data_IF_400404849670
#
_entry.id   IF_400404849670
#
_cell.length_a   1.000
_cell.length_b   1.000
_cell.length_c   1.000
_cell.angle_alpha   90.00
_cell.angle_beta   90.00
_cell.angle_gamma   90.00
#
_symmetry.space_group_name_H-M   'P 1'
#
loop_
_entity.id
_entity.type
_entity.pdbx_description
1 polymer ?
#
# COMPACT_ATOMS: atom_id res chain seq x y z
N UNK A 1 -25.48 -10.61 20.05
CA UNK A 1 -24.78 -9.26 20.12
C UNK A 1 -25.19 -8.10 20.50
N UNK A 2 -25.90 -8.11 19.39
CA UNK A 2 -27.42 -6.62 19.79
C UNK A 2 -27.91 -6.28 20.96
N UNK A 3 -28.44 -7.63 21.62
CA UNK A 3 -28.50 -7.68 22.78
C UNK A 3 -27.63 -7.22 24.01
N UNK A 4 -26.17 -7.47 23.23
CA UNK A 4 -25.63 -7.15 24.67
C UNK A 4 -25.07 -5.55 24.21
N UNK A 5 -25.11 -4.72 23.25
CA UNK A 5 -25.07 -3.58 23.00
C UNK A 5 -26.12 -3.25 23.60
N UNK A 6 -27.14 -3.21 23.27
CA UNK A 6 -28.37 -2.74 23.97
C UNK A 6 -28.21 -2.70 25.75
N UNK A 7 -28.11 -3.96 26.20
CA UNK A 7 -27.50 -4.10 27.70
C UNK A 7 -26.97 -3.44 28.15
N UNK A 8 -25.32 -2.65 27.32
CA UNK A 8 -24.31 -1.73 27.61
C UNK A 8 -24.80 -0.18 27.52
N UNK A 9 -25.72 -0.13 26.58
CA UNK A 9 -26.21 1.14 27.08
C UNK A 9 -27.30 1.61 27.93
N UNK A 10 -28.05 0.66 28.45
CA UNK A 10 -29.13 0.71 29.54
C UNK A 10 -28.08 0.42 30.49
N UNK A 11 -27.33 -0.51 31.18
CA UNK A 11 -26.50 -0.47 32.30
C UNK A 11 -25.84 0.73 32.32
N UNK A 12 -24.82 1.36 31.40
CA UNK A 12 -24.68 2.79 32.03
C UNK A 12 -25.27 3.83 32.71
N UNK A 13 -25.25 3.99 33.81
CA UNK A 13 -26.04 4.72 34.82
C UNK A 13 -25.71 6.00 34.52
N UNK A 14 -24.75 6.45 33.54
CA UNK A 14 -24.56 8.09 33.34
C UNK A 14 -25.83 8.66 31.95
N UNK A 15 -26.27 7.32 31.16
CA UNK A 15 -27.08 7.60 30.41
C UNK A 15 -28.32 7.55 30.92
N UNK A 16 -29.07 6.92 31.77
CA UNK A 16 -30.13 7.28 32.30
C UNK A 16 -31.34 6.19 31.38
N UNK A 17 -30.95 5.43 30.43
CA UNK A 17 -31.70 5.05 29.31
C UNK A 17 -32.52 4.32 30.23
N UNK A 18 -33.59 4.25 29.11
CA UNK A 18 -34.82 3.04 29.66
C UNK A 18 -34.45 1.92 27.96
N UNK A 19 -35.16 0.45 28.64
CA UNK A 19 -35.06 -0.96 27.48
C UNK A 19 -35.68 -0.44 26.28
N UNK A 20 -36.69 0.79 26.08
CA UNK A 20 -37.03 1.15 24.66
C UNK A 20 -35.93 2.32 24.17
N UNK A 21 -35.51 3.20 24.99
CA UNK A 21 -34.79 3.98 24.51
C UNK A 21 -33.55 3.43 23.92
N UNK A 22 -33.10 2.54 24.74
CA UNK A 22 -31.79 1.65 24.33
C UNK A 22 -31.73 0.76 22.79
N UNK A 23 -33.21 0.29 22.75
CA UNK A 23 -33.54 0.00 21.49
C UNK A 23 -33.73 0.15 20.38
N UNK A 24 -34.20 1.92 20.50
CA UNK A 24 -34.23 2.88 19.56
C UNK A 24 -32.87 3.32 19.07
N UNK A 25 -32.10 3.76 20.28
CA UNK A 25 -30.81 4.24 19.74
C UNK A 25 -30.09 3.38 18.66
N UNK A 26 -29.74 1.81 19.35
CA UNK A 26 -29.15 0.28 18.88
C UNK A 26 -29.50 0.61 17.13
N UNK A 27 -31.58 0.93 17.03
CA UNK A 27 -31.43 0.64 15.47
C UNK A 27 -31.47 1.83 14.58
N UNK A 28 -31.55 2.80 15.06
CA UNK A 28 -30.83 3.67 14.82
C UNK A 28 -29.27 3.95 14.15
N UNK A 29 -28.51 3.77 15.66
CA UNK A 29 -26.94 3.67 15.29
C UNK A 29 -26.89 2.75 13.59
N UNK A 30 -27.66 1.48 13.50
CA UNK A 30 -27.17 0.66 12.67
C UNK A 30 -28.25 0.66 11.28
N UNK A 31 -28.98 1.88 11.29
CA UNK A 31 -30.05 2.52 9.98
C UNK A 31 -31.18 1.85 10.03
N UNK A 32 -31.55 1.30 11.02
CA UNK A 32 -33.11 0.57 11.10
C UNK A 32 -33.83 1.51 11.72
N UNK A 33 -35.12 1.42 11.78
CA UNK A 33 -36.50 1.87 12.30
C UNK A 33 -36.63 1.17 13.90
N UNK A 34 -36.47 0.32 14.46
CA UNK A 34 -36.81 -0.27 14.94
C UNK A 34 -35.79 -2.03 15.55
N UNK A 35 -35.59 -2.39 16.90
CA UNK A 35 -34.65 -3.43 17.05
C UNK A 35 -35.87 -4.11 17.92
N UNK A 36 -35.94 -5.37 17.47
CA UNK A 36 -36.65 -6.30 19.00
C UNK A 36 -35.69 -6.78 19.45
N UNK A 37 -35.98 -6.57 21.15
CA UNK A 37 -34.54 -7.44 21.77
C UNK A 37 -35.19 -8.77 21.94
N UNK A 38 -36.54 -8.91 21.86
CA UNK A 38 -36.92 -10.79 22.08
C UNK A 38 -36.56 -11.56 20.87
N UNK A 39 -36.96 -11.35 19.85
CA UNK A 39 -36.40 -11.79 18.24
C UNK A 39 -35.02 -11.49 18.13
N UNK A 40 -34.25 -10.59 18.72
CA UNK A 40 -32.93 -9.70 18.17
C UNK A 40 -32.80 -9.02 16.62
N UNK A 41 -34.17 -9.40 15.89
CA UNK A 41 -34.32 -8.78 15.00
C UNK A 41 -33.99 -7.39 14.63
N UNK A 42 -33.13 -7.20 13.69
CA UNK A 42 -33.87 -5.50 13.26
C UNK A 42 -35.28 -5.32 12.61
N UNK A 43 -35.80 -3.94 12.43
CA UNK A 43 -37.03 -3.38 11.84
C UNK A 43 -36.85 -3.09 10.30
N UNK A 44 -37.12 -2.78 9.56
CA UNK A 44 -36.95 -1.70 7.98
C UNK A 44 -35.86 -0.93 8.08
N UNK A 45 -34.86 -0.93 7.04
CA UNK A 45 -34.08 0.25 7.11
C UNK A 45 -34.91 1.18 6.46
N UNK A 46 -34.24 2.41 7.43
CA UNK A 46 -34.31 3.82 6.77
C UNK A 46 -33.55 4.58 5.90
N UNK A 47 -34.75 5.38 4.94
CA UNK A 47 -34.05 5.84 3.50
C UNK A 47 -32.91 6.94 4.30
N UNK A 48 -32.29 7.11 3.46
CA UNK A 48 -30.85 7.97 3.68
C UNK A 48 -30.09 7.88 5.20
N UNK A 49 -30.31 6.60 6.12
CA UNK A 49 -28.97 6.17 6.73
C UNK A 49 -28.23 5.20 6.50
N UNK A 50 -27.28 5.02 6.56
CA UNK A 50 -26.17 4.07 6.36
C UNK A 50 -26.38 2.32 7.10
N UNK A 51 -26.87 1.47 6.51
CA UNK A 51 -26.96 0.44 6.60
C UNK A 51 -25.37 -0.54 7.13
N UNK A 52 -25.53 -0.59 8.20
CA UNK A 52 -24.20 -0.58 9.16
C UNK A 52 -23.77 -2.48 9.20
N UNK A 53 -23.04 -2.85 9.21
CA UNK A 53 -22.56 -4.62 9.10
C UNK A 53 -22.77 -4.57 10.56
N UNK A 54 -23.15 -5.63 10.55
CA UNK A 54 -23.35 -6.49 12.03
C UNK A 54 -22.20 -6.61 13.17
N UNK A 55 -22.78 -6.24 14.56
CA UNK A 55 -21.58 -6.47 15.35
C UNK A 55 -20.34 -7.68 15.32
N UNK A 56 -20.59 -8.94 14.68
CA UNK A 56 -19.53 -9.65 14.49
C UNK A 56 -18.94 -9.43 13.25
N UNK A 57 -19.33 -9.02 12.08
CA UNK A 57 -18.70 -8.74 11.43
C UNK A 57 -18.08 -7.66 11.19
N UNK A 58 -18.49 -6.74 12.34
CA UNK A 58 -17.80 -5.03 12.72
C UNK A 58 -16.17 -5.80 13.38
N UNK A 59 -16.64 -6.28 14.57
CA UNK A 59 -15.44 -7.15 15.06
C UNK A 59 -14.07 -7.95 14.78
N UNK A 60 -14.71 -8.37 13.32
CA UNK A 60 -13.77 -9.43 12.75
C UNK A 60 -13.08 -8.28 11.65
N UNK A 61 -13.24 -7.14 11.25
CA UNK A 61 -12.66 -5.88 10.79
C UNK A 61 -11.14 -5.40 11.74
N UNK A 62 -10.32 -5.33 11.08
CA UNK A 62 -9.33 -4.59 11.29
C UNK A 62 -9.48 -3.01 11.91
N UNK A 63 -9.67 -2.97 13.30
CA UNK A 63 -9.75 -1.81 13.73
C UNK A 63 -9.81 -0.09 13.19
N UNK A 64 -9.38 -0.13 12.12
CA UNK A 64 -8.94 1.46 11.72
C UNK A 64 -10.39 1.36 10.45
N UNK A 65 -10.55 0.19 10.31
CA UNK A 65 -12.32 -0.28 9.29
C UNK A 65 -13.21 -0.55 10.37
N UNK A 66 -13.17 -0.90 11.73
CA UNK A 66 -14.03 -0.97 12.69
C UNK A 66 -14.10 0.74 13.04
N UNK A 67 -13.32 1.60 13.19
CA UNK A 67 -13.50 2.64 13.38
C UNK A 67 -14.52 3.55 11.97
N UNK A 68 -14.35 3.06 11.03
CA UNK A 68 -15.42 3.72 9.40
C UNK A 68 -16.80 3.16 10.02
N UNK A 69 -16.97 2.20 11.05
CA UNK A 69 -18.34 1.81 11.16
C UNK A 69 -18.62 2.32 12.27
N UNK A 70 -18.34 2.71 13.01
CA UNK A 70 -18.39 3.27 13.95
C UNK A 70 -18.69 5.26 13.94
N UNK A 71 -17.60 5.26 13.34
CA UNK A 71 -18.29 6.80 12.48
C UNK A 71 -19.41 7.23 11.82
N UNK A 72 -19.75 6.08 10.77
CA UNK A 72 -20.67 5.94 10.36
C UNK A 72 -22.40 5.87 11.03
N UNK A 73 -22.29 4.85 11.96
CA UNK A 73 -23.20 4.74 13.42
C UNK A 73 -23.05 6.42 14.38
N UNK A 74 -22.30 6.87 14.42
CA UNK A 74 -22.74 8.26 15.15
C UNK A 74 -22.89 9.18 13.85
N UNK A 75 -22.64 9.04 13.10
CA UNK A 75 -23.27 9.72 11.62
C UNK A 75 -25.34 9.46 11.58
N UNK A 76 -25.15 8.65 11.90
CA UNK A 76 -26.26 7.89 11.80
C UNK A 76 -27.70 8.09 12.84
N UNK A 77 -26.59 8.76 14.02
CA UNK A 77 -27.22 9.20 15.26
C UNK A 77 -27.33 10.62 15.14
N UNK A 78 -26.69 10.99 14.51
CA UNK A 78 -26.76 12.77 14.32
C UNK A 78 -27.19 13.28 13.44
N UNK A 79 -27.80 12.82 12.18
CA UNK A 79 -28.38 13.32 10.86
C UNK A 79 -29.72 14.01 11.15
N UNK A 80 -29.60 15.51 10.56
CA UNK A 80 -30.25 16.13 10.95
C UNK A 80 -32.06 15.30 9.89
N UNK A 81 -33.26 15.92 10.18
CA UNK A 81 -34.50 15.66 10.24
C UNK A 81 -34.90 14.63 10.47
N UNK A 82 -34.33 13.49 10.74
CA UNK A 82 -34.94 12.51 11.61
C UNK A 82 -35.41 12.63 13.15
N UNK A 83 -36.33 11.96 13.78
CA UNK A 83 -36.61 12.18 15.08
C UNK A 83 -35.35 11.73 15.87
N UNK A 84 -35.24 12.80 17.02
CA UNK A 84 -33.88 12.46 17.40
C UNK A 84 -34.02 11.56 18.65
N UNK A 85 -33.31 10.37 18.53
CA UNK A 85 -33.09 9.27 19.69
C UNK A 85 -31.99 9.35 20.42
N UNK A 86 -31.21 10.17 20.71
CA UNK A 86 -29.75 10.31 21.49
C UNK A 86 -30.56 10.74 23.02
N UNK A 87 -31.50 11.70 23.45
CA UNK A 87 -32.00 12.28 24.00
C UNK A 87 -30.63 13.24 25.19
N UNK A 88 -30.02 13.79 23.78
CA UNK A 88 -29.11 14.61 24.16
C UNK A 88 -27.54 14.34 24.99
N UNK A 89 -27.75 12.84 24.56
CA UNK A 89 -26.19 12.17 24.43
C UNK A 89 -25.79 11.96 23.51
N UNK A 90 -23.80 12.74 23.27
CA UNK A 90 -23.32 12.61 22.43
C UNK A 90 -23.12 11.36 21.47
N UNK A 91 -23.41 11.02 20.26
CA UNK A 91 -23.45 9.85 19.45
C UNK A 91 -22.12 8.89 19.73
N UNK A 92 -21.17 9.98 19.63
CA UNK A 92 -19.71 9.45 19.94
C UNK A 92 -19.96 8.16 20.89
N UNK A 93 -20.39 9.20 22.54
CA UNK A 93 -20.07 8.22 23.55
C UNK A 93 -21.24 6.98 23.72
N UNK A 94 -22.36 6.74 23.06
CA UNK A 94 -23.18 6.14 22.61
C UNK A 94 -22.68 5.06 22.01
N UNK A 95 -21.95 5.44 21.17
CA UNK A 95 -21.07 4.02 20.13
C UNK A 95 -19.99 3.47 20.78
N UNK A 96 -19.24 4.53 21.53
CA UNK A 96 -18.30 3.25 22.72
C UNK A 96 -18.90 2.91 23.48
N UNK A 97 -20.05 2.90 24.04
CA UNK A 97 -20.14 2.43 25.00
C UNK A 97 -20.83 1.11 25.03
N UNK A 98 -21.81 1.01 23.24
CA UNK A 98 -21.88 -0.22 22.60
C UNK A 98 -20.93 -0.96 22.72
N UNK A 99 -19.67 -0.37 22.05
CA UNK A 99 -18.60 -1.21 21.76
C UNK A 99 -17.61 -1.78 23.61
N UNK A 100 -18.23 -1.34 24.17
CA UNK A 100 -17.55 -1.36 25.56
C UNK A 100 -16.42 -0.62 25.58
N UNK A 101 -16.19 0.77 25.32
CA UNK A 101 -15.39 1.52 25.21
C UNK A 101 -15.43 2.63 26.61
N UNK A 102 -14.74 2.66 27.15
CA UNK A 102 -14.73 3.72 28.31
C UNK A 102 -14.94 5.07 27.83
N UNK A 103 -14.86 5.18 26.95
CA UNK A 103 -15.23 7.03 25.52
C UNK A 103 -14.73 6.85 24.29
N UNK A 104 -15.04 7.72 23.46
CA UNK A 104 -14.94 7.46 21.79
C UNK A 104 -13.29 7.90 21.88
N UNK A 105 -12.68 8.78 22.43
CA UNK A 105 -11.08 8.66 22.62
C UNK A 105 -10.11 7.54 22.99
N UNK A 106 -11.07 6.80 23.89
CA UNK A 106 -10.11 5.54 24.27
C UNK A 106 -10.27 4.31 22.68
N UNK A 107 -11.46 4.47 21.57
CA UNK A 107 -11.94 4.10 20.45
C UNK A 107 -10.80 4.03 19.80
N UNK A 108 -10.69 5.45 19.42
CA UNK A 108 -9.47 5.51 19.01
C UNK A 108 -8.23 5.77 19.20
N UNK A 109 -7.85 5.67 20.07
CA UNK A 109 -6.59 5.25 20.84
C UNK A 109 -6.53 3.85 20.28
N UNK A 110 -7.39 2.85 20.55
CA UNK A 110 -7.03 1.68 20.13
C UNK A 110 -7.17 1.24 18.56
N UNK A 111 -7.84 1.90 17.97
CA UNK A 111 -7.54 1.74 16.35
C UNK A 111 -6.40 2.40 15.86
N UNK A 112 -5.48 2.90 16.59
CA UNK A 112 -4.54 3.59 16.33
C UNK A 112 -2.89 3.05 17.08
N UNK A 113 -3.35 2.29 17.98
CA UNK A 113 -2.53 1.18 18.71
C UNK A 113 -1.87 0.04 17.80
N UNK A 114 -2.78 -0.25 16.86
CA UNK A 114 -2.28 -1.39 15.68
C UNK A 114 -1.48 -1.07 14.83
N UNK A 115 -0.62 -0.76 15.01
CA UNK A 115 0.99 -0.56 14.32
C UNK A 115 0.81 -1.33 12.78
N UNK A 116 0.88 -0.56 11.79
CA UNK A 116 1.06 -2.11 10.06
C UNK A 116 2.00 -1.38 10.16
N UNK A 117 3.37 -2.40 10.04
CA UNK A 117 4.49 -1.81 9.24
C UNK A 117 4.66 -2.18 7.55
N UNK A 118 4.63 -1.78 6.50
CA UNK A 118 4.63 -1.65 5.35
C UNK A 118 6.20 -2.53 4.94
N UNK A 119 6.81 -2.15 5.61
CA UNK A 119 8.26 -2.93 5.38
C UNK A 119 8.74 -4.29 5.83
N UNK A 120 7.97 -4.90 6.53
CA UNK A 120 7.69 -6.21 7.75
C UNK A 120 7.86 -7.11 6.38
N UNK A 121 8.97 -8.04 6.93
CA UNK A 121 8.81 -9.48 6.47
C UNK A 121 7.71 -10.80 6.70
N UNK A 122 7.12 -10.07 7.47
CA UNK A 122 6.00 -11.45 8.26
C UNK A 122 4.91 -11.48 7.44
N UNK A 123 4.60 -12.27 6.54
CA UNK A 123 3.26 -12.33 5.54
C UNK A 123 1.90 -11.90 6.41
N UNK A 124 1.71 -12.06 7.95
CA UNK A 124 0.16 -11.97 8.50
C UNK A 124 0.55 -10.40 8.38
N UNK A 125 1.45 -9.78 8.78
CA UNK A 125 1.44 -8.58 8.70
C UNK A 125 1.42 -7.59 7.89
N UNK A 126 1.79 -8.48 6.05
CA UNK A 126 2.03 -7.71 5.17
C UNK A 126 0.15 -7.90 4.70
N UNK A 127 -0.25 -9.09 4.90
CA UNK A 127 -1.76 -9.16 4.73
C UNK A 127 -2.75 -8.22 5.13
N UNK A 128 -2.50 -7.66 6.58
CA UNK A 128 -3.20 -6.98 7.31
C UNK A 128 -3.04 -5.74 6.55
N UNK A 129 -1.40 -5.14 6.25
CA UNK A 129 -1.13 -3.59 5.30
C UNK A 129 -2.70 -3.86 4.15
N UNK A 130 -2.58 -5.02 3.44
CA UNK A 130 -2.97 -4.69 2.03
C UNK A 130 -4.52 -4.96 2.46
N UNK A 131 -5.25 -5.43 3.62
CA UNK A 131 -6.88 -5.49 3.80
C UNK A 131 -7.09 -4.13 4.35
N UNK A 132 -5.81 -3.38 5.10
CA UNK A 132 -5.71 -2.20 5.46
C UNK A 132 -6.18 -0.93 4.42
N UNK A 133 -5.12 -0.65 3.35
CA UNK A 133 -5.31 -0.25 2.45
C UNK A 133 -5.47 -0.40 1.44
N UNK A 134 -6.09 -1.73 0.87
CA UNK A 134 -6.31 -1.91 -0.57
C UNK A 134 -5.30 -2.39 -1.47
N UNK A 135 -4.00 -2.13 -1.55
CA UNK A 135 -3.11 -1.73 -2.06
C UNK A 135 -1.82 -3.07 -1.31
N UNK A 136 -0.81 -3.77 -2.04
CA UNK A 136 0.42 -4.26 -1.43
C UNK A 136 1.05 -3.60 -0.97
N UNK A 137 1.99 -4.30 -0.48
CA UNK A 137 3.27 -3.14 0.51
C UNK A 137 4.14 -2.81 -0.59
N UNK A 138 5.25 -1.83 -0.52
CA UNK A 138 6.11 -1.69 -1.47
C UNK A 138 7.26 -2.63 -1.55
N UNK A 139 7.48 -3.38 -0.15
CA UNK A 139 8.27 -4.32 -0.33
C UNK A 139 7.92 -5.66 -1.10
N UNK A 140 6.53 -6.25 -1.15
CA UNK A 140 6.17 -6.90 -2.16
C UNK A 140 6.26 -7.06 -3.30
N UNK A 141 5.42 -5.25 -3.84
CA UNK A 141 5.61 -5.25 -5.51
C UNK A 141 6.62 -4.31 -6.42
N UNK A 142 7.61 -3.92 -5.37
CA UNK A 142 9.05 -3.32 -5.62
C UNK A 142 10.02 -4.59 -5.33
N UNK A 143 10.27 -5.21 -4.72
CA UNK A 143 11.17 -6.23 -3.95
C UNK A 143 10.83 -7.86 -4.66
N UNK A 144 9.60 -8.26 -4.62
CA UNK A 144 9.61 -9.38 -4.97
C UNK A 144 8.68 -10.09 -3.72
N UNK A 145 8.78 -10.03 -2.32
CA UNK A 145 8.58 -10.27 -1.08
C UNK A 145 7.14 -11.02 -1.73
N UNK A 146 7.30 -12.52 -1.52
CA UNK A 146 6.41 -13.41 -1.96
C UNK A 146 5.42 -12.74 -2.91
N UNK A 147 5.77 -12.42 -3.83
CA UNK A 147 5.66 -11.19 -5.59
C UNK A 147 5.34 -12.12 -6.48
N UNK A 148 4.32 -12.78 -7.18
CA UNK A 148 4.42 -13.40 -8.06
C UNK A 148 4.66 -12.56 -9.88
N UNK A 149 3.91 -11.64 -9.42
CA UNK A 149 3.57 -10.65 -10.59
C UNK A 149 4.47 -9.99 -11.04
N UNK A 150 4.37 -8.62 -11.89
CA UNK A 150 5.31 -7.72 -12.43
C UNK A 150 4.71 -6.60 -11.77
N UNK A 151 5.61 -5.26 -11.78
CA UNK A 151 5.05 -4.07 -11.19
C UNK A 151 5.09 -2.98 -12.46
N UNK A 152 4.74 -2.20 -12.95
CA UNK A 152 4.67 -1.23 -14.19
C UNK A 152 4.46 0.35 -13.03
N UNK A 153 5.80 1.00 -13.67
CA UNK A 153 5.70 2.45 -13.24
C UNK A 153 5.65 3.65 -14.14
N UNK A 154 4.69 3.88 -13.84
CA UNK A 154 4.94 5.12 -14.43
C UNK A 154 4.99 6.97 -13.82
N UNK A 155 6.28 7.56 -14.05
CA UNK A 155 6.61 8.87 -13.38
C UNK A 155 6.69 9.87 -14.25
N UNK A 156 6.49 11.21 -13.61
CA UNK A 156 6.62 12.06 -14.37
C UNK A 156 8.22 13.03 -13.71
N UNK A 157 8.68 13.27 -12.40
CA UNK A 157 9.52 13.54 -11.80
C UNK A 157 10.58 12.22 -11.37
N UNK A 158 11.40 12.45 -12.12
CA UNK A 158 12.71 11.39 -11.94
C UNK A 158 13.41 11.09 -10.67
N UNK A 159 13.31 12.64 -9.92
CA UNK A 159 14.47 12.50 -8.78
C UNK A 159 13.68 12.33 -7.78
N UNK A 160 11.90 12.58 -7.59
CA UNK A 160 11.16 12.55 -6.25
C UNK A 160 10.81 11.22 -6.47
N UNK A 161 10.54 10.11 -7.63
CA UNK A 161 10.38 9.07 -7.45
C UNK A 161 11.75 8.10 -7.52
N UNK A 162 12.86 8.50 -7.58
CA UNK A 162 14.65 7.60 -7.35
C UNK A 162 14.13 7.97 -5.74
N UNK A 163 14.16 9.03 -5.15
CA UNK A 163 13.90 9.07 -3.58
C UNK A 163 13.39 8.08 -3.20
N UNK A 164 11.96 8.08 -3.68
CA UNK A 164 11.18 7.06 -3.57
C UNK A 164 11.30 5.86 -3.70
N UNK A 165 12.00 5.52 -4.55
CA UNK A 165 12.52 4.00 -4.99
C UNK A 165 13.77 3.73 -4.05
N UNK A 166 14.72 4.60 -3.78
CA UNK A 166 15.77 4.27 -2.86
C UNK A 166 15.43 4.20 -0.83
N UNK A 167 14.71 5.17 -1.03
CA UNK A 167 14.23 5.06 0.27
C UNK A 167 13.15 3.48 0.74
N UNK A 168 12.13 2.80 -0.27
CA UNK A 168 11.69 1.84 -0.17
C UNK A 168 12.70 0.34 -0.12
N UNK A 169 13.90 0.96 -1.15
CA UNK A 169 14.57 -0.09 -1.01
C UNK A 169 15.63 -0.66 0.36
N UNK A 170 15.59 0.65 1.18
CA UNK A 170 16.21 0.63 2.11
C UNK A 170 15.51 0.34 3.73
N UNK A 171 14.08 0.64 3.23
CA UNK A 171 13.02 0.41 4.38
C UNK A 171 12.81 -0.86 5.13
N UNK A 172 12.86 -1.76 3.73
CA UNK A 172 11.90 -2.73 3.48
C UNK A 172 12.93 -3.74 4.33
N UNK A 173 12.39 -4.66 5.01
CA UNK A 173 13.19 -5.80 5.76
C UNK A 173 13.85 -6.65 4.02
N UNK A 174 14.84 -7.12 4.34
CA UNK A 174 15.70 -7.90 3.11
C UNK A 174 15.68 -9.48 3.19
N UNK A 175 15.28 -9.89 4.39
CA UNK A 175 15.68 -10.89 4.61
C UNK A 175 14.96 -11.73 3.37
N UNK A 176 15.92 -12.75 3.25
CA UNK A 176 15.56 -14.05 2.10
C UNK A 176 14.87 -13.24 0.75
N UNK A 177 15.98 -11.95 0.54
CA UNK A 177 15.17 -10.93 -0.73
C UNK A 177 16.77 -10.74 -1.32
N UNK A 178 16.43 -10.57 -2.97
CA UNK A 178 17.28 -10.40 -3.90
C UNK A 178 17.11 -9.37 -4.43
N UNK A 179 17.85 -8.14 -5.18
CA UNK A 179 17.05 -6.51 -5.22
C UNK A 179 18.31 -6.34 -6.22
N UNK A 180 18.12 -6.62 -7.79
CA UNK A 180 19.29 -5.82 -8.96
C UNK A 180 18.40 -4.42 -9.44
N UNK A 181 18.94 -3.45 -8.97
CA UNK A 181 18.69 -2.11 -9.07
C UNK A 181 19.32 -1.32 -10.71
N UNK A 182 18.82 -1.58 -12.15
CA UNK A 182 19.23 -1.12 -12.91
C UNK A 182 19.21 0.35 -13.06
N UNK A 183 19.90 0.86 -13.56
CA UNK A 183 20.17 2.31 -13.39
C UNK A 183 20.93 3.09 -14.51
N UNK A 184 20.92 4.33 -15.84
CA UNK A 184 22.03 4.27 -16.44
C UNK A 184 23.21 5.96 -16.03
N UNK A 185 22.29 6.58 -15.51
CA UNK A 185 23.25 7.51 -14.71
C UNK A 185 24.22 7.32 -14.23
N UNK A 186 25.51 7.95 -14.01
CA UNK A 186 26.56 7.68 -13.84
C UNK A 186 26.91 7.80 -11.87
N UNK A 187 26.26 8.89 -11.53
CA UNK A 187 25.82 9.18 -10.03
C UNK A 187 24.21 8.20 -9.27
N UNK A 188 23.93 7.42 -9.81
CA UNK A 188 22.51 7.01 -9.53
C UNK A 188 22.68 6.14 -8.69
N UNK A 189 23.72 5.81 -7.52
CA UNK A 189 24.29 5.04 -6.53
C UNK A 189 24.09 6.27 -5.21
N UNK A 190 24.38 7.73 -5.84
CA UNK A 190 24.31 8.87 -4.92
C UNK A 190 23.43 8.79 -3.63
N UNK A 191 22.47 8.48 -4.02
CA UNK A 191 21.15 8.87 -2.77
C UNK A 191 21.11 7.50 -2.12
N UNK A 192 21.02 6.55 -2.43
CA UNK A 192 20.55 4.84 -1.90
C UNK A 192 22.39 5.17 -0.51
N UNK A 193 23.67 5.59 -1.06
CA UNK A 193 24.62 5.89 -0.44
C UNK A 193 24.48 6.72 1.07
N UNK A 194 22.67 7.15 0.95
CA UNK A 194 22.55 8.12 2.20
C UNK A 194 21.95 7.55 3.01
N UNK A 195 21.47 6.48 2.48
CA UNK A 195 20.46 5.57 3.67
C UNK A 195 21.18 4.11 3.75
N UNK A 196 21.99 3.24 3.09
CA UNK A 196 22.29 2.57 3.11
C UNK A 196 24.23 2.02 2.92
N UNK A 197 24.57 1.70 3.30
CA UNK A 197 26.18 1.07 2.52
C UNK A 197 26.13 -0.28 2.70
N UNK A 198 25.45 -1.61 2.84
CA UNK A 198 25.02 -2.50 2.65
C UNK A 198 24.51 -3.02 1.48
N UNK A 199 24.60 -2.52 -0.17
CA UNK A 199 24.42 -2.88 -1.47
C UNK A 199 25.88 -2.68 -2.30
N UNK A 200 25.72 -3.78 -3.22
CA UNK A 200 27.08 -3.63 -3.98
C UNK A 200 26.54 -2.43 -5.34
N UNK A 201 27.79 -1.96 -5.88
CA UNK A 201 27.51 -1.37 -7.28
C UNK A 201 28.43 -1.37 -8.25
N UNK A 202 27.57 -1.67 -9.79
CA UNK A 202 28.78 -2.59 -10.69
C UNK A 202 28.44 -1.09 -11.72
N UNK A 203 29.76 -0.74 -12.21
CA UNK A 203 29.57 0.29 -13.53
C UNK A 203 30.43 -0.54 -14.64
N UNK A 204 29.48 -0.58 -15.36
CA UNK A 204 30.36 -1.11 -17.27
C UNK A 204 29.24 -1.30 -17.83
N UNK A 205 29.48 -1.81 -18.83
CA UNK A 205 28.94 -2.29 -20.32
C UNK A 205 28.37 -4.36 -19.81
N UNK A 206 27.13 -3.57 -20.46
CA UNK A 206 26.54 -5.57 -19.51
C UNK A 206 27.42 -6.69 -20.20
N UNK A 207 27.44 -7.67 -19.88
CA UNK A 207 28.57 -8.71 -19.50
C UNK A 207 27.17 -9.79 -19.53
N UNK A 208 27.23 -11.05 -20.04
CA UNK A 208 26.53 -12.18 -19.88
C UNK A 208 26.64 -12.91 -18.46
N UNK A 209 27.75 -12.67 -18.26
CA UNK A 209 28.27 -13.24 -16.91
C UNK A 209 28.02 -12.20 -15.70
N UNK A 210 27.08 -10.68 -15.62
CA UNK A 210 26.94 -10.05 -14.96
C UNK A 210 26.77 -10.37 -13.51
N UNK A 211 25.56 -11.04 -13.75
CA UNK A 211 24.96 -12.04 -12.34
C UNK A 211 25.98 -12.39 -11.31
N UNK A 212 27.40 -13.52 -12.00
CA UNK A 212 28.43 -13.87 -11.28
C UNK A 212 29.18 -12.80 -10.70
N UNK A 213 29.69 -11.67 -11.81
CA UNK A 213 30.06 -10.22 -11.22
C UNK A 213 30.26 -10.07 -10.04
N UNK A 214 28.62 -9.76 -10.10
CA UNK A 214 27.52 -9.27 -8.71
C UNK A 214 27.25 -9.97 -7.59
N UNK A 215 27.72 -11.26 -7.39
CA UNK A 215 27.31 -12.37 -6.67
C UNK A 215 29.06 -12.73 -6.20
N UNK A 216 30.17 -12.39 -7.02
CA UNK A 216 31.56 -12.61 -6.43
C UNK A 216 31.40 -11.28 -5.73
N UNK A 217 31.62 -9.83 -6.26
CA UNK A 217 31.36 -8.46 -5.57
C UNK A 217 30.55 -8.20 -4.21
N UNK A 218 29.35 -9.14 -3.76
CA UNK A 218 28.88 -8.65 -3.36
C UNK A 218 29.10 -8.64 -1.24
N UNK A 219 29.07 -8.22 -0.99
CA UNK A 219 29.82 -7.75 0.70
C UNK A 219 28.91 -9.16 1.40
N UNK A 220 29.20 -9.57 2.21
CA UNK A 220 28.36 -10.84 3.23
C UNK A 220 27.41 -10.62 3.61
N UNK A 221 26.20 -10.96 3.50
CA UNK A 221 24.92 -10.42 3.80
C UNK A 221 24.10 -9.22 2.97
N UNK A 222 25.23 -8.43 1.61
CA UNK A 222 24.17 -7.95 1.33
C UNK A 222 23.14 -8.46 0.31
N UNK A 223 21.56 -7.65 0.39
CA UNK A 223 21.05 -8.55 -1.09
C UNK A 223 20.25 -7.70 -1.61
N UNK A 224 21.15 -6.60 -2.00
CA UNK A 224 20.54 -4.91 -2.99
C UNK A 224 21.86 -4.85 -4.31
N UNK A 225 22.12 -4.99 -5.38
CA UNK A 225 22.72 -4.23 -6.18
C UNK A 225 22.70 -3.26 -7.41
N UNK A 226 23.50 -2.79 -7.54
CA UNK A 226 22.97 -1.36 -8.20
C UNK A 226 23.57 -1.91 -9.61
N UNK A 227 23.15 -2.16 -10.81
CA UNK A 227 24.11 -2.06 -12.23
C UNK A 227 23.80 -1.17 -12.91
N UNK A 228 25.13 -0.09 -13.31
CA UNK A 228 24.75 1.41 -13.69
C UNK A 228 25.45 0.60 -15.31
N UNK A 229 24.50 0.57 -16.31
CA UNK A 229 24.79 0.57 -17.36
C UNK A 229 24.75 1.65 -18.38
N UNK A 230 26.05 1.90 -19.70
CA UNK A 230 25.39 2.84 -20.55
C UNK A 230 24.65 3.33 -21.05
N UNK A 231 23.97 4.48 -21.46
CA UNK A 231 22.59 5.05 -22.21
C UNK A 231 22.58 3.95 -23.34
N UNK A 232 21.64 3.46 -23.62
CA UNK A 232 21.66 2.64 -24.99
C UNK A 232 20.36 1.73 -24.94
N UNK A 233 19.80 1.40 -26.11
CA UNK A 233 18.60 -0.01 -25.70
C UNK A 233 18.92 -1.13 -25.51
N UNK A 234 18.29 -1.41 -24.62
CA UNK A 234 18.20 -2.84 -24.06
C UNK A 234 17.16 -3.74 -24.41
N UNK A 235 17.32 -5.17 -24.77
CA UNK A 235 15.86 -5.90 -24.67
C UNK A 235 15.90 -6.32 -23.11
N UNK A 236 14.76 -6.57 -22.55
CA UNK A 236 14.18 -7.48 -21.37
C UNK A 236 14.99 -8.11 -21.27
N UNK A 237 14.48 -9.31 -22.00
CA UNK A 237 15.36 -10.96 -21.48
C UNK A 237 17.17 -10.56 -21.76
N UNK A 238 17.77 -9.53 -22.11
CA UNK A 238 19.39 -9.31 -21.55
C UNK A 238 19.98 -9.06 -20.71
N UNK A 239 18.16 -8.05 -20.18
CA UNK A 239 18.71 -7.80 -18.85
C UNK A 239 18.59 -8.87 -17.35
N UNK A 240 17.81 -9.39 -17.67
CA UNK A 240 16.69 -10.89 -17.01
C UNK A 240 17.68 -12.24 -17.25
N UNK A 241 18.46 -12.07 -18.24
CA UNK A 241 19.45 -13.20 -18.68
C UNK A 241 21.29 -13.05 -18.38
N UNK A 242 21.14 -11.27 -18.22
CA UNK A 242 22.61 -10.94 -17.42
C UNK A 242 22.67 -11.30 -15.97
N UNK A 243 21.20 -11.12 -15.10
CA UNK A 243 21.21 -10.52 -13.49
C UNK A 243 20.33 -11.80 -12.97
N UNK A 244 19.83 -12.74 -13.90
CA UNK A 244 19.18 -13.86 -12.57
C UNK A 244 19.77 -14.75 -11.99
N UNK A 245 21.46 -14.94 -12.27
CA UNK A 245 21.98 -16.03 -11.32
C UNK A 245 22.37 -14.76 -10.10
N UNK A 246 22.55 -13.72 -9.70
CA UNK A 246 22.77 -12.96 -8.84
C UNK A 246 21.58 -12.97 -7.90
N UNK A 247 19.93 -13.16 -8.79
CA UNK A 247 18.67 -12.74 -7.90
C UNK A 247 18.08 -14.15 -7.46
N UNK A 248 18.49 -15.51 -8.28
CA UNK A 248 18.19 -16.45 -7.22
C UNK A 248 19.17 -16.65 -6.55
N UNK A 249 20.20 -16.38 -6.38
CA UNK A 249 21.04 -16.73 -5.07
C UNK A 249 20.43 -16.81 -3.73
N UNK A 250 20.39 -17.76 -2.82
CA UNK A 250 19.49 -17.39 -1.75
C UNK A 250 18.35 -16.78 -0.99
N UNK A 251 17.01 -16.45 -2.28
CA UNK A 251 16.11 -15.45 -2.41
C UNK A 251 15.14 -16.36 -1.73
N UNK A 252 14.64 -17.10 -1.32
CA UNK A 252 13.58 -17.70 -0.47
C UNK A 252 12.47 -16.86 -0.08
N UNK A 253 12.45 -15.56 -0.09
CA UNK A 253 11.33 -14.86 0.06
C UNK A 253 10.99 -13.73 -0.74
N UNK A 254 11.76 -13.92 -2.26
CA UNK A 254 11.36 -13.22 -3.13
C UNK A 254 12.67 -12.48 -4.13
N UNK A 255 12.49 -12.02 -4.81
CA UNK A 255 13.88 -11.40 -6.07
C UNK A 255 13.15 -10.64 -6.71
N UNK A 256 13.94 -9.27 -7.00
CA UNK A 256 13.20 -8.77 -8.14
C UNK A 256 14.50 -7.49 -9.23
N UNK A 257 14.31 -7.73 -10.05
CA UNK A 257 14.62 -6.55 -11.28
C UNK A 257 14.15 -5.62 -11.50
N UNK A 258 14.87 -4.40 -11.28
CA UNK A 258 13.97 -2.81 -11.20
C UNK A 258 15.10 -2.49 -12.00
N UNK A 259 14.13 -1.52 -13.21
CA UNK A 259 14.45 -0.90 -14.17
C UNK A 259 14.17 0.09 -14.37
N UNK A 260 14.98 0.98 -13.57
CA UNK A 260 14.68 2.77 -13.84
C UNK A 260 15.52 3.41 -14.48
N UNK A 261 14.43 4.07 -15.33
CA UNK A 261 14.63 4.91 -16.83
C UNK A 261 15.62 4.74 -17.59
N UNK A 262 15.61 3.16 -18.00
CA UNK A 262 16.64 2.85 -18.94
C UNK A 262 15.60 2.71 -20.65
N UNK A 263 16.34 2.84 -21.83
CA UNK A 263 15.48 2.79 -22.51
C UNK A 263 15.39 1.20 -23.71
N UNK A 264 14.24 0.87 -23.07
CA UNK A 264 13.92 -0.77 -23.43
C UNK A 264 13.15 -1.25 -24.58
N UNK A 265 13.43 -1.75 -25.67
CA UNK A 265 13.35 -1.94 -26.86
C UNK A 265 11.66 -2.70 -26.80
N UNK A 266 10.38 -2.09 -27.28
CA UNK A 266 9.32 -2.12 -26.31
C UNK A 266 8.03 -3.02 -27.37
N UNK A 267 9.15 -3.29 -28.91
CA UNK A 267 8.49 -4.92 -29.21
C UNK A 267 7.37 -5.80 -28.79
N UNK A 268 6.62 -6.23 -28.97
CA UNK A 268 5.80 -7.26 -28.06
C UNK A 268 6.43 -8.78 -27.80
N UNK A 269 7.15 -9.04 -28.72
CA UNK A 269 8.19 -10.50 -29.07
C UNK A 269 9.01 -10.29 -28.10
N UNK A 270 9.86 -9.57 -27.69
CA UNK A 270 11.08 -8.71 -27.07
C UNK A 270 10.37 -8.98 -25.58
N UNK A 271 9.58 -7.61 -25.24
CA UNK A 271 9.19 -8.13 -23.91
C UNK A 271 8.34 -9.59 -23.30
N UNK A 272 7.77 -10.02 -24.36
CA UNK A 272 7.23 -10.80 -24.02
C UNK A 272 8.29 -12.42 -23.58
N UNK A 273 9.22 -12.26 -24.27
CA UNK A 273 10.53 -13.44 -24.03
C UNK A 273 11.04 -13.24 -22.94
N UNK A 274 11.24 -11.98 -22.63
CA UNK A 274 11.91 -11.32 -21.23
C UNK A 274 11.13 -11.37 -20.13
N UNK A 275 9.59 -11.18 -19.95
CA UNK A 275 8.65 -11.70 -18.92
C UNK A 275 8.37 -13.10 -19.19
N UNK A 276 8.51 -14.36 -19.87
CA UNK A 276 8.71 -15.24 -19.85
C UNK A 276 10.16 -15.85 -18.80
N UNK A 277 11.39 -15.63 -19.52
CA UNK A 277 13.02 -15.86 -18.77
C UNK A 277 12.22 -15.44 -17.39
N UNK A 278 11.83 -13.89 -17.04
CA UNK A 278 11.65 -13.98 -15.38
C UNK A 278 10.91 -14.53 -14.85
N UNK A 279 9.71 -15.07 -15.10
CA UNK A 279 8.47 -15.90 -14.91
C UNK A 279 9.23 -17.26 -14.44
N UNK A 280 10.05 -17.78 -15.30
CA UNK A 280 10.54 -19.40 -15.67
C UNK A 280 11.10 -18.97 -14.09
N UNK A 281 12.07 -18.11 -13.68
CA UNK A 281 12.84 -17.51 -12.76
C UNK A 281 11.96 -17.14 -11.28
N UNK A 282 11.08 -16.77 -11.50
CA UNK A 282 10.19 -16.65 -10.51
C UNK A 282 11.26 -15.10 -9.80
N UNK A 283 11.01 -14.65 -10.67
CA UNK A 283 11.61 -12.81 -10.95
C UNK A 283 10.65 -12.09 -10.87
N UNK A 284 10.47 -11.21 -9.78
CA UNK A 284 9.34 -9.55 -9.90
C UNK A 284 10.19 -8.66 -10.82
N UNK A 285 9.48 -8.16 -12.34
CA UNK A 285 10.17 -7.17 -13.10
C UNK A 285 9.24 -5.76 -12.71
N UNK A 286 10.40 -4.90 -12.31
CA UNK A 286 9.58 -3.58 -12.31
C UNK A 286 10.30 -3.01 -13.38
N UNK A 287 9.13 -2.11 -14.11
CA UNK A 287 9.83 -0.89 -14.74
C UNK A 287 8.98 0.14 -14.89
N UNK A 288 10.00 0.83 -15.08
CA UNK A 288 10.17 2.52 -14.43
C UNK A 288 10.50 3.30 -15.61
N UNK A 289 9.31 3.56 -15.72
CA UNK A 289 9.06 5.19 -17.65
C UNK A 289 8.68 6.38 -17.29
N UNK A 290 8.78 6.90 -18.10
CA UNK A 290 8.72 8.15 -17.80
C UNK A 290 6.94 9.12 -18.53
N UNK A 291 7.37 7.71 -20.03
CA UNK A 291 6.34 7.76 -20.77
C UNK A 291 5.09 6.28 -20.86
N UNK A 292 4.21 5.96 -20.30
CA UNK A 292 3.13 5.26 -20.71
C UNK A 292 3.26 4.42 -22.06
N UNK A 293 3.41 3.02 -21.43
CA UNK A 293 3.16 2.08 -23.05
C UNK A 293 1.90 1.44 -22.29
N UNK A 294 1.29 0.88 -23.78
CA UNK A 294 -0.04 -0.08 -23.36
C UNK A 294 0.81 -1.79 -23.24
N UNK A 295 1.75 -1.49 -24.03
CA UNK A 295 2.32 -3.50 -23.96
C UNK A 295 2.67 -3.21 -22.52
N UNK A 296 3.09 -2.60 -21.92
CA UNK A 296 3.62 -2.70 -20.50
C UNK A 296 2.86 -2.95 -20.20
N UNK A 297 1.93 -1.74 -19.69
CA UNK A 297 0.27 -2.12 -19.07
C UNK A 297 -0.15 -3.19 -19.25
N UNK A 298 -0.58 -3.77 -20.31
CA UNK A 298 -1.17 -5.32 -20.19
C UNK A 298 -0.28 -6.28 -19.55
N UNK A 299 1.06 -6.33 -20.06
CA UNK A 299 1.78 -7.19 -19.03
C UNK A 299 2.24 -6.81 -17.84
N UNK A 300 2.01 -5.95 -16.53
CA UNK A 300 2.35 -6.06 -15.05
C UNK A 300 0.96 -6.13 -14.22
N UNK A 301 0.73 -6.76 -13.68
CA UNK A 301 -0.30 -7.07 -12.49
C UNK A 301 -0.58 -6.04 -11.51
N UNK A 302 0.71 -5.24 -11.34
CA UNK A 302 0.32 -3.80 -10.81
C UNK A 302 0.48 -2.93 -11.41
N UNK A 303 0.11 -1.66 -11.49
CA UNK A 303 0.73 -0.39 -11.90
C UNK A 303 0.83 0.68 -10.95
N UNK A 304 1.78 1.61 -11.26
CA UNK A 304 2.03 2.81 -9.95
C UNK A 304 1.81 3.97 -10.96
N UNK A 305 1.15 5.15 -10.59
CA UNK A 305 1.09 6.47 -11.67
C UNK A 305 1.73 7.30 -10.49
N UNK A 306 2.83 7.92 -10.89
CA UNK A 306 3.36 9.11 -9.57
C UNK A 306 3.20 10.13 -10.07
N UNK A 307 3.00 10.23 -11.50
CA UNK A 307 3.08 11.39 -12.36
C UNK A 307 2.70 10.90 -14.16
N UNK A 308 2.44 12.09 -14.50
CA UNK A 308 2.56 11.61 -16.41
C UNK A 308 2.53 13.20 -16.73
N UNK A 309 2.87 13.49 -17.86
CA UNK A 309 2.43 14.56 -18.87
C UNK A 309 1.23 14.57 -19.59
N UNK A 310 -0.02 15.15 -18.86
CA UNK A 310 -1.28 15.36 -19.45
C UNK A 310 -1.21 15.59 -21.08
N UNK A 311 -0.78 16.42 -21.48
CA UNK A 311 -0.56 16.39 -22.73
C UNK A 311 0.01 15.22 -24.02
N UNK A 312 0.34 13.82 -23.17
CA UNK A 312 0.41 12.69 -23.83
C UNK A 312 -0.43 12.50 -24.64
N UNK A 313 0.02 11.71 -26.02
CA UNK A 313 -0.79 11.15 -26.85
C UNK A 313 -1.69 9.69 -26.59
N UNK A 314 -2.97 10.15 -26.16
CA UNK A 314 -4.02 8.71 -25.87
C UNK A 314 -3.30 7.68 -26.62
N UNK A 315 -3.35 6.89 -25.96
CA UNK A 315 -2.36 5.26 -26.16
C UNK A 315 -3.92 4.58 -26.81
N UNK A 316 -3.50 3.40 -27.12
CA UNK A 316 -4.50 2.91 -27.93
C UNK A 316 -5.54 1.79 -26.44
N UNK A 317 -4.59 2.10 -25.35
CA UNK A 317 -5.47 1.45 -23.83
C UNK A 317 -6.45 2.29 -23.66
N UNK A 318 -7.38 2.15 -23.71
CA UNK A 318 -9.07 3.04 -22.95
C UNK A 318 -8.70 2.30 -21.77
N UNK A 319 -8.36 1.92 -20.95
CA UNK A 319 -8.00 1.34 -19.67
C UNK A 319 -6.75 2.69 -18.74
N UNK A 320 -5.56 2.10 -19.51
CA UNK A 320 -4.58 2.66 -19.31
C UNK A 320 -4.66 4.52 -19.35
N UNK A 321 -5.91 5.02 -20.04
CA UNK A 321 -6.15 6.40 -20.75
C UNK A 321 -7.06 7.08 -19.31
N UNK A 322 -8.28 5.96 -19.43
CA UNK A 322 -8.92 6.19 -17.99
C UNK A 322 -8.25 6.20 -16.75
N UNK A 323 -6.81 5.28 -16.68
CA UNK A 323 -6.59 5.24 -15.12
C UNK A 323 -5.23 6.86 -15.10
N UNK A 324 -5.03 7.09 -16.12
CA UNK A 324 -3.98 8.41 -16.15
C UNK A 324 -4.85 9.83 -16.13
N UNK A 325 -6.06 9.72 -16.51
CA UNK A 325 -7.28 10.29 -17.16
C UNK A 325 -7.89 10.83 -15.14
N UNK A 326 -7.73 9.76 -14.19
CA UNK A 326 -7.96 9.86 -12.50
C UNK A 326 -6.83 10.24 -12.14
N UNK A 327 -5.61 9.96 -12.39
CA UNK A 327 -4.79 9.99 -11.89
C UNK A 327 -4.28 11.55 -12.08
N UNK A 328 -4.74 12.37 -13.12
CA UNK A 328 -3.91 13.85 -13.26
C UNK A 328 -4.20 15.27 -12.27
N UNK A 329 -5.30 14.63 -11.78
CA UNK A 329 -5.52 16.07 -10.46
C UNK A 329 -4.44 15.71 -9.25
N UNK A 330 -4.37 14.22 -9.05
CA UNK A 330 -4.05 13.86 -7.74
C UNK A 330 -2.29 13.67 -7.71
N UNK A 331 -1.64 12.57 -8.66
CA UNK A 331 -0.40 12.45 -8.33
C UNK A 331 0.60 13.72 -8.32
N UNK A 332 1.76 13.13 -7.90
CA UNK A 332 3.03 13.77 -7.56
C UNK A 332 3.05 14.42 -6.50
N UNK A 333 4.62 14.92 -5.93
CA UNK A 333 5.00 15.39 -4.99
C UNK A 333 3.81 16.89 -3.92
N UNK A 334 3.58 16.37 -2.95
CA UNK A 334 2.85 17.69 -2.12
C UNK A 334 3.25 17.52 -0.76
N UNK A 335 4.47 18.70 -0.29
CA UNK A 335 5.34 18.75 0.20
C UNK A 335 6.14 17.59 0.76
N UNK A 336 6.03 17.28 1.68
CA UNK A 336 6.55 15.80 2.44
C UNK A 336 6.17 14.26 1.93
N UNK A 337 4.87 14.66 0.79
CA UNK A 337 4.36 13.70 0.89
C UNK A 337 4.46 13.36 -0.88
N UNK A 338 4.69 11.97 -1.42
CA UNK A 338 4.66 11.37 -2.65
C UNK A 338 3.10 11.21 -2.78
N UNK A 339 2.54 11.39 -3.68
CA UNK A 339 1.25 11.33 -4.13
C UNK A 339 0.95 10.07 -4.93
N UNK A 340 0.33 9.05 -5.46
CA UNK A 340 0.33 7.99 -6.41
C UNK A 340 -0.87 7.68 -6.61
N UNK A 341 -1.33 6.84 -7.48
CA UNK A 341 -2.22 6.28 -7.96
C UNK A 341 -1.87 4.37 -8.28
N UNK A 342 -2.48 3.64 -7.31
CA UNK A 342 -2.10 2.09 -7.31
C UNK A 342 -2.96 1.71 -7.78
N UNK A 343 -3.04 0.73 -9.02
CA UNK A 343 -3.76 0.03 -9.69
C UNK A 343 -3.64 -1.43 -10.31
N UNK A 344 -4.68 -2.22 -9.55
CA UNK A 344 -4.55 -3.36 -10.60
C UNK A 344 -5.74 -4.09 -11.35
N UNK A 345 -5.79 -4.62 -12.23
CA UNK A 345 -6.87 -5.49 -13.29
C UNK A 345 -8.03 -6.08 -12.10
N UNK A 346 -7.96 -6.65 -11.24
CA UNK A 346 -8.49 -6.84 -10.17
C UNK A 346 -9.19 -6.07 -8.74
N UNK A 347 -8.39 -5.14 -8.31
CA UNK A 347 -8.79 -4.37 -7.14
C UNK A 347 -9.49 -2.93 -7.87
N UNK A 348 -8.89 -2.38 -9.16
CA UNK A 348 -9.14 -1.08 -9.91
C UNK A 348 -8.16 -0.23 -9.22
N UNK A 349 -8.67 0.82 -9.15
CA UNK A 349 -7.93 2.42 -8.75
C UNK A 349 -7.60 2.32 -7.65
N UNK A 350 -6.64 2.85 -6.89
CA UNK A 350 -6.70 3.48 -5.25
C UNK A 350 -5.82 4.54 -5.25
N UNK A 351 -6.07 5.83 -4.46
CA UNK A 351 -5.28 6.85 -4.14
C UNK A 351 -4.45 6.54 -3.44
N UNK A 352 -3.24 6.67 -3.41
CA UNK A 352 -2.20 6.74 -1.99
C UNK A 352 -0.99 7.81 -1.86
N UNK A 353 -0.99 7.79 -0.49
CA UNK A 353 0.18 8.49 -0.26
C UNK A 353 1.47 8.41 0.29
N UNK A 354 2.64 8.53 -0.04
CA UNK A 354 3.65 7.86 1.23
C UNK A 354 4.39 9.42 1.75
N UNK A 355 4.54 9.03 2.90
CA UNK A 355 5.36 10.26 2.93
C UNK A 355 7.57 9.93 3.02
N UNK A 356 7.51 10.88 2.09
CA UNK A 356 9.46 11.38 1.64
C UNK A 356 10.02 11.54 3.05
N UNK A 357 11.22 10.61 3.27
CA UNK A 357 11.93 11.26 4.37
C UNK A 357 13.02 12.20 3.92
N UNK A 358 13.34 13.19 4.78
CA UNK A 358 14.22 14.34 4.21
C UNK A 358 15.16 14.35 4.33
N UNK A 359 16.49 14.25 3.30
CA UNK A 359 17.46 14.15 2.99
C UNK A 359 18.50 14.67 3.76
N UNK A 360 18.08 14.79 5.24
CA UNK A 360 19.26 15.23 6.77
C UNK A 360 20.20 14.38 6.83
N UNK A 361 20.88 14.38 6.95
CA UNK A 361 22.35 13.46 7.81
C UNK A 361 22.30 13.41 8.56
N UNK A 362 21.13 12.46 8.94
CA UNK A 362 21.29 12.19 10.52
C UNK A 362 20.49 10.65 10.71
N UNK A 363 21.85 9.92 10.97
CA UNK A 363 22.01 9.07 11.98
C UNK A 363 21.05 8.24 13.06
N UNK A 364 19.45 8.06 12.11
CA UNK A 364 18.59 7.95 13.52
C UNK A 364 17.46 7.75 12.38
N UNK A 365 17.65 6.69 11.05
CA UNK A 365 16.42 6.40 10.13
C UNK A 365 16.04 4.60 11.83
N UNK A 366 16.91 4.48 12.29
CA UNK A 366 17.05 3.49 13.45
C UNK A 366 16.24 4.41 15.00
N UNK A 367 16.55 5.08 14.94
CA UNK A 367 16.14 6.21 16.22
C UNK A 367 14.40 6.93 15.83
N UNK A 368 13.96 6.83 14.70
CA UNK A 368 12.54 7.27 13.96
C UNK A 368 11.98 5.99 14.01
N UNK A 369 12.40 4.64 13.41
CA UNK A 369 11.59 3.54 13.51
C UNK A 369 11.91 2.98 14.91
N UNK A 370 12.37 3.15 15.70
CA UNK A 370 12.79 2.32 17.08
C UNK A 370 12.34 2.97 18.35
N UNK A 371 12.71 4.55 17.61
CA UNK A 371 12.53 5.51 19.13
C UNK A 371 10.74 6.03 19.61
N UNK A 372 9.77 5.41 18.72
CA UNK A 372 8.46 5.57 18.96
C UNK A 372 8.41 4.33 20.42
N UNK A 373 9.23 3.26 20.68
CA UNK A 373 9.39 2.57 21.94
C UNK A 373 10.21 2.73 23.11
N UNK A 374 10.51 4.18 23.21
CA UNK A 374 11.52 4.97 24.43
C UNK A 374 10.70 6.44 24.63
N UNK A 375 9.38 6.23 25.23
CA UNK A 375 8.84 7.71 25.36
C UNK A 375 7.44 7.15 26.67
#
# INVERSE_FOLDING_TARGET
MYNTQRARLTANKAFKLTPEEGNAILARAYGYSSFDSISGVMGEPVPGLHIIHTPAEILAKDPAHQMIEFVRMATNLSLPGLPVVTKGLAPRDLVACMFNFTNFDALVGYARSEQIDPHSGDMAMLSKFEQRHGIKASGQILCGRKYHGHTYVVRQDAEAFSHYLDQELCLTNREGLQVVLVRTRPDADRRINNYSREHTVLTGALRENQGSLLLGSRAKGSTLAISILPDREYTLEQLVAAHFSALIDKSPSGRSLIIDGMRLRKDSESLRAGFTLAQQRDINIVIIEAEPSAELWGMAETRLVFGFDIDLTITESAELNLVLTQAATYVGQQGQKLLFVYHTTAGGTRYTAMDLTPDTIATNVVRRVFGARLG
#
